data_IF_436721225621
#
_entry.id   IF_436721225621
#
_cell.length_a   1.000
_cell.length_b   1.000
_cell.length_c   1.000
_cell.angle_alpha   90.00
_cell.angle_beta   90.00
_cell.angle_gamma   90.00
#
_symmetry.space_group_name_H-M   'P 1'
#
loop_
_entity.id
_entity.type
_entity.pdbx_description
1 polymer ?
#
# COMPACT_ATOMS: atom_id res chain seq x y z
N UNK A 1 -24.06 -6.57 55.26
CA UNK A 1 -24.63 -7.66 54.89
C UNK A 1 -25.28 -7.40 53.33
N UNK A 2 -24.35 -7.40 52.15
CA UNK A 2 -24.44 -6.62 50.64
C UNK A 2 -25.20 -7.88 49.99
N UNK A 3 -26.32 -7.50 49.53
CA UNK A 3 -26.70 -8.43 48.67
C UNK A 3 -26.57 -8.65 47.27
N UNK A 4 -25.53 -9.56 47.32
CA UNK A 4 -25.57 -10.23 45.60
C UNK A 4 -27.09 -9.87 44.95
N UNK A 5 -26.67 -9.30 43.70
CA UNK A 5 -27.18 -9.14 42.82
C UNK A 5 -27.77 -10.31 42.17
N UNK A 6 -28.32 -10.89 41.86
CA UNK A 6 -28.51 -12.23 41.33
C UNK A 6 -28.32 -11.36 39.86
N UNK A 7 -27.30 -12.51 38.61
CA UNK A 7 -27.10 -11.75 37.79
C UNK A 7 -27.68 -11.67 36.29
N UNK A 8 -28.97 -12.34 36.79
CA UNK A 8 -30.34 -12.00 35.65
C UNK A 8 -31.00 -11.15 34.93
N UNK A 9 -30.67 -9.61 36.12
CA UNK A 9 -31.29 -8.66 35.97
C UNK A 9 -30.52 -7.08 35.45
N UNK A 10 -29.25 -7.54 34.65
CA UNK A 10 -28.51 -6.88 34.23
C UNK A 10 -29.60 -6.26 33.48
N UNK A 11 -29.97 -4.97 33.23
CA UNK A 11 -30.84 -4.09 32.31
C UNK A 11 -29.63 -3.08 31.56
N UNK A 12 -29.42 -4.54 30.26
CA UNK A 12 -28.60 -4.49 29.44
C UNK A 12 -28.98 -2.95 28.36
N UNK A 13 -27.70 -2.03 28.25
CA UNK A 13 -28.40 -1.16 27.88
C UNK A 13 -28.44 -1.02 26.09
N UNK A 14 -29.75 -1.04 25.54
CA UNK A 14 -30.13 -1.51 24.26
C UNK A 14 -30.08 -0.76 23.85
N UNK A 15 -29.26 0.09 23.18
CA UNK A 15 -29.86 1.13 21.59
C UNK A 15 -29.72 0.66 20.14
N UNK A 16 -30.68 0.69 19.67
CA UNK A 16 -31.63 0.24 18.08
C UNK A 16 -30.96 0.37 17.11
N UNK A 17 -30.17 2.03 17.60
CA UNK A 17 -29.47 2.90 16.28
C UNK A 17 -27.84 2.34 16.32
N UNK A 18 -27.61 2.30 17.06
CA UNK A 18 -26.23 1.74 17.57
C UNK A 18 -26.47 0.01 17.11
N UNK A 19 -27.53 -0.73 17.02
CA UNK A 19 -27.53 -1.84 16.55
C UNK A 19 -27.43 -1.78 15.53
N UNK A 20 -27.85 -0.98 14.54
CA UNK A 20 -28.50 -0.67 13.44
C UNK A 20 -27.03 -0.65 12.25
N UNK A 21 -26.38 0.46 13.05
CA UNK A 21 -25.28 0.62 12.83
C UNK A 21 -24.02 -0.21 12.59
N UNK A 22 -23.61 -1.07 13.66
CA UNK A 22 -23.19 -2.28 13.56
C UNK A 22 -23.78 -3.33 12.72
N UNK A 23 -24.87 -3.86 12.35
CA UNK A 23 -25.15 -4.43 11.32
C UNK A 23 -25.24 -4.12 10.05
N UNK A 24 -24.66 -2.93 9.59
CA UNK A 24 -24.48 -1.88 8.41
C UNK A 24 -22.71 -1.87 8.56
N UNK A 25 -21.78 -2.61 9.39
CA UNK A 25 -20.50 -2.55 9.15
C UNK A 25 -19.87 -0.88 9.56
N UNK A 26 -20.69 0.16 10.08
CA UNK A 26 -20.76 1.35 10.26
C UNK A 26 -20.09 1.50 11.76
N UNK A 27 -19.07 0.94 12.00
CA UNK A 27 -18.81 0.65 13.74
C UNK A 27 -18.30 1.96 13.85
N UNK A 28 -17.27 2.93 13.48
CA UNK A 28 -17.45 4.21 14.08
C UNK A 28 -18.21 4.97 14.03
N UNK A 29 -19.65 5.11 13.36
CA UNK A 29 -20.48 6.04 13.83
C UNK A 29 -21.31 5.25 14.85
N UNK A 30 -21.38 3.84 14.92
CA UNK A 30 -21.91 2.87 16.06
C UNK A 30 -21.14 3.60 17.55
N UNK A 31 -19.76 3.41 17.41
CA UNK A 31 -19.31 3.66 18.92
C UNK A 31 -19.57 5.45 18.77
N UNK A 32 -19.58 6.14 18.36
CA UNK A 32 -20.03 7.57 18.05
C UNK A 32 -21.59 7.50 19.20
N UNK A 33 -22.33 6.90 18.37
CA UNK A 33 -23.97 6.26 19.39
C UNK A 33 -23.41 5.79 20.85
N UNK A 34 -22.84 5.08 20.77
CA UNK A 34 -22.18 5.00 22.13
C UNK A 34 -22.42 5.51 23.23
N UNK A 35 -21.22 6.91 22.75
CA UNK A 35 -21.33 8.04 23.57
C UNK A 35 -22.29 9.09 24.10
N UNK A 36 -23.41 8.70 23.21
CA UNK A 36 -24.27 9.86 23.17
C UNK A 36 -25.48 8.74 24.38
N UNK A 37 -25.35 7.56 24.56
CA UNK A 37 -25.84 6.57 25.50
C UNK A 37 -25.78 6.83 26.53
N UNK A 38 -23.72 6.54 26.67
CA UNK A 38 -23.10 6.34 27.80
C UNK A 38 -23.81 7.92 28.86
N UNK A 39 -23.74 8.80 28.44
CA UNK A 39 -24.37 10.24 28.77
C UNK A 39 -25.54 9.94 29.00
N UNK A 40 -26.74 9.32 28.88
CA UNK A 40 -27.75 9.01 29.28
C UNK A 40 -27.77 7.75 30.54
N UNK A 41 -27.06 7.07 30.77
CA UNK A 41 -25.99 6.09 31.99
C UNK A 41 -26.38 6.75 33.47
N UNK A 42 -27.26 6.07 34.03
CA UNK A 42 -27.35 6.80 35.65
C UNK A 42 -25.98 5.45 36.37
N UNK A 43 -26.03 4.33 36.05
CA UNK A 43 -25.76 3.33 36.88
C UNK A 43 -24.31 3.79 36.70
N UNK A 44 -23.06 3.00 36.90
CA UNK A 44 -21.91 2.58 36.88
C UNK A 44 -21.78 1.58 35.84
N UNK A 45 -22.41 0.71 36.53
CA UNK A 45 -22.47 -0.55 35.23
C UNK A 45 -22.43 -0.57 34.09
N UNK A 46 -24.06 -0.20 33.87
CA UNK A 46 -24.57 0.87 32.53
C UNK A 46 -23.08 1.23 31.97
N UNK A 47 -22.28 2.32 32.33
CA UNK A 47 -21.70 2.84 32.05
C UNK A 47 -19.87 2.43 31.57
N UNK A 48 -19.40 1.03 32.29
CA UNK A 48 -19.25 0.04 31.74
C UNK A 48 -19.02 -1.13 30.99
N UNK A 49 -20.44 -1.27 30.42
CA UNK A 49 -21.32 -1.69 29.51
C UNK A 49 -21.04 -1.21 28.42
N UNK A 50 -21.41 0.14 28.80
CA UNK A 50 -21.37 1.33 27.33
C UNK A 50 -19.46 1.35 26.84
N UNK A 51 -19.22 0.98 27.54
CA UNK A 51 -17.59 1.69 27.64
C UNK A 51 -16.55 0.44 26.45
N UNK A 52 -17.43 -1.26 27.36
CA UNK A 52 -16.67 -2.26 26.79
C UNK A 52 -17.29 -2.16 25.12
N UNK A 53 -18.72 -2.13 24.82
CA UNK A 53 -19.53 -2.38 23.23
C UNK A 53 -19.00 -1.39 22.33
N UNK A 54 -18.50 0.05 22.76
CA UNK A 54 -18.10 1.03 22.16
C UNK A 54 -16.44 0.51 21.63
N UNK A 55 -15.59 -0.08 22.67
CA UNK A 55 -14.35 -0.83 22.65
C UNK A 55 -14.30 -1.91 21.75
N UNK A 56 -15.15 -2.67 21.59
CA UNK A 56 -15.28 -3.89 20.92
C UNK A 56 -15.86 -2.89 19.19
N UNK A 57 -16.53 -1.97 19.04
CA UNK A 57 -16.86 -1.38 17.82
C UNK A 57 -15.42 -1.08 16.95
N UNK A 58 -14.28 -0.42 18.10
CA UNK A 58 -13.31 0.34 17.71
C UNK A 58 -12.45 -1.14 17.26
N UNK A 59 -12.59 -1.65 17.87
CA UNK A 59 -11.65 -3.08 17.58
C UNK A 59 -12.16 -3.60 16.19
N UNK A 60 -13.42 -3.38 16.05
CA UNK A 60 -13.36 -4.34 14.34
C UNK A 60 -13.39 -3.17 13.37
N UNK A 61 -13.14 -1.75 13.79
CA UNK A 61 -12.71 -0.84 12.94
C UNK A 61 -11.27 -0.96 12.85
N UNK A 62 -10.19 -1.69 13.79
CA UNK A 62 -8.63 -1.99 13.49
C UNK A 62 -8.15 -2.20 12.24
N UNK A 63 -7.91 -1.80 11.88
CA UNK A 63 -7.10 -2.22 10.12
C UNK A 63 -5.90 -3.35 10.73
N UNK A 64 -5.91 -4.66 9.76
CA UNK A 64 -4.77 -5.71 10.47
C UNK A 64 -3.16 -4.94 10.19
N UNK A 65 -2.46 -4.79 11.10
CA UNK A 65 -1.28 -4.55 10.90
C UNK A 65 -0.78 -4.75 9.60
N UNK A 66 -0.54 -3.60 8.62
CA UNK A 66 -0.15 -3.28 7.27
C UNK A 66 1.48 -4.69 7.56
N UNK A 67 1.32 -5.73 6.30
CA UNK A 67 2.54 -6.33 6.51
C UNK A 67 3.61 -5.64 5.69
N UNK A 68 5.01 -5.77 5.99
CA UNK A 68 5.81 -5.32 4.79
C UNK A 68 5.57 -5.42 3.91
N UNK A 69 5.70 -4.68 2.67
CA UNK A 69 5.59 -5.12 1.49
C UNK A 69 7.17 -5.42 1.19
N UNK A 70 6.89 -6.62 0.58
CA UNK A 70 8.42 -7.31 -0.22
C UNK A 70 8.29 -6.97 -1.97
N UNK A 71 9.32 -5.64 -2.03
CA UNK A 71 9.76 -5.13 -3.15
C UNK A 71 10.47 -5.57 -3.69
N UNK A 72 11.59 -6.97 -3.10
CA UNK A 72 12.76 -7.40 -3.86
C UNK A 72 13.06 -7.83 -5.19
N UNK A 73 11.44 -8.40 -5.36
CA UNK A 73 12.16 -9.37 -6.86
C UNK A 73 11.05 -7.88 -8.15
N UNK A 74 10.62 -6.89 -7.76
CA UNK A 74 10.42 -5.45 -8.30
C UNK A 74 11.54 -4.77 -8.77
N UNK A 75 11.91 -4.92 -7.28
CA UNK A 75 13.76 -3.82 -7.32
C UNK A 75 14.66 -4.57 -8.29
N UNK A 76 14.62 -6.19 -8.53
CA UNK A 76 15.36 -6.69 -9.13
C UNK A 76 15.36 -6.75 -10.76
N UNK A 77 13.84 -6.67 -11.20
CA UNK A 77 13.65 -6.97 -12.11
C UNK A 77 13.90 -5.31 -12.95
N UNK A 78 13.54 -4.57 -11.89
CA UNK A 78 13.49 -3.13 -12.80
C UNK A 78 15.54 -2.66 -12.92
N UNK A 79 16.10 -3.30 -11.77
CA UNK A 79 17.80 -3.15 -12.13
C UNK A 79 18.17 -4.23 -12.97
N UNK A 80 17.87 -5.49 -13.17
CA UNK A 80 17.86 -6.13 -14.15
C UNK A 80 17.74 -5.25 -15.95
N UNK A 81 16.34 -4.28 -15.80
CA UNK A 81 15.88 -4.06 -17.09
C UNK A 81 16.89 -2.68 -17.23
N UNK A 82 17.25 -1.82 -16.42
CA UNK A 82 18.38 -0.60 -16.10
C UNK A 82 19.68 -1.37 -16.77
N UNK A 83 20.00 -2.50 -16.46
CA UNK A 83 21.33 -2.70 -16.92
C UNK A 83 21.30 -3.09 -18.37
N UNK A 84 20.07 -3.69 -19.14
CA UNK A 84 19.99 -3.98 -20.40
C UNK A 84 19.52 -2.70 -20.82
N UNK A 85 19.24 -1.91 -20.20
CA UNK A 85 19.38 -0.51 -21.45
C UNK A 85 20.80 0.55 -21.09
N UNK A 86 21.55 -0.14 -20.48
CA UNK A 86 23.02 0.32 -20.58
C UNK A 86 22.83 1.66 -19.46
N UNK A 87 21.56 1.91 -18.57
CA UNK A 87 21.71 3.19 -17.63
C UNK A 87 22.46 2.72 -16.61
N UNK A 88 22.68 1.53 -15.75
CA UNK A 88 23.17 1.12 -14.88
C UNK A 88 24.71 1.47 -14.98
N UNK A 89 25.21 2.44 -16.46
CA UNK A 89 26.89 2.20 -15.65
C UNK A 89 27.05 3.79 -15.22
N UNK A 90 27.68 3.89 -14.62
CA UNK A 90 28.49 5.30 -14.10
C UNK A 90 28.46 6.29 -15.44
N UNK A 91 28.77 7.60 -15.00
CA UNK A 91 28.82 8.36 -16.09
C UNK A 91 27.89 8.51 -17.54
N UNK A 92 27.04 7.34 -17.87
CA UNK A 92 25.94 7.22 -19.16
C UNK A 92 27.51 6.85 -20.04
N UNK A 93 27.92 6.42 -19.83
CA UNK A 93 29.67 5.72 -20.66
C UNK A 93 28.68 5.21 -21.66
N UNK A 94 27.35 4.21 -21.88
CA UNK A 94 26.62 3.80 -23.02
C UNK A 94 26.36 5.08 -24.06
N UNK A 95 25.78 6.11 -23.49
CA UNK A 95 25.24 7.08 -24.22
C UNK A 95 25.91 7.97 -25.26
N UNK A 96 27.12 8.10 -23.94
CA UNK A 96 28.67 9.14 -24.77
C UNK A 96 29.71 8.79 -25.69
N UNK A 97 28.93 9.30 -26.67
CA UNK A 97 29.81 8.85 -28.01
C UNK A 97 31.25 9.83 -27.46
N UNK A 98 32.42 9.62 -27.52
CA UNK A 98 33.48 10.56 -27.24
C UNK A 98 33.23 10.91 -28.84
N UNK A 99 33.14 12.31 -28.97
CA UNK A 99 33.50 13.00 -30.06
C UNK A 99 34.37 12.43 -30.70
N UNK A 100 34.64 12.44 -31.76
CA UNK A 100 35.57 11.37 -32.94
C UNK A 100 35.54 13.47 -33.35
N UNK A 101 37.00 13.88 -33.14
CA UNK A 101 36.98 14.99 -33.97
C UNK A 101 37.42 14.91 -35.16
N UNK A 102 36.59 15.20 -36.13
CA UNK A 102 36.85 14.44 -37.43
C UNK A 102 37.94 15.43 -37.75
N UNK A 103 38.75 15.42 -37.73
CA UNK A 103 40.45 15.91 -38.23
C UNK A 103 40.49 16.02 -39.64
N UNK A 104 39.84 17.15 -40.54
CA UNK A 104 40.10 17.29 -41.86
C UNK A 104 41.65 17.49 -41.81
N UNK A 105 42.37 16.82 -41.93
CA UNK A 105 43.75 17.20 -42.12
C UNK A 105 43.94 15.98 -43.52
N UNK A 106 44.06 16.08 -44.69
CA UNK A 106 44.48 15.79 -46.25
C UNK A 106 45.45 14.95 -45.50
N UNK A 107 45.59 13.54 -46.05
CA UNK A 107 46.85 12.63 -46.77
C UNK A 107 46.41 11.27 -46.14
N UNK A 108 46.06 10.78 -47.49
CA UNK A 108 46.51 9.52 -47.94
C UNK A 108 45.90 8.54 -46.35
N UNK A 109 45.47 7.41 -46.48
CA UNK A 109 45.40 6.16 -46.31
C UNK A 109 44.06 5.41 -45.82
N UNK A 110 43.51 4.22 -46.96
CA UNK A 110 43.47 3.20 -46.50
C UNK A 110 41.60 2.81 -45.29
N UNK A 111 40.99 2.56 -46.00
CA UNK A 111 39.34 1.73 -45.53
C UNK A 111 38.72 2.57 -45.14
N UNK A 112 37.68 2.87 -45.68
CA UNK A 112 36.06 3.41 -45.34
C UNK A 112 35.85 2.10 -45.20
N UNK A 113 35.49 1.16 -44.71
CA UNK A 113 34.66 0.20 -44.36
C UNK A 113 33.76 -0.01 -43.03
N UNK A 114 32.52 -0.05 -43.52
CA UNK A 114 31.39 -0.37 -42.73
C UNK A 114 30.89 1.36 -41.44
N UNK A 115 29.97 2.02 -42.92
CA UNK A 115 29.02 2.04 -41.80
C UNK A 115 28.09 1.14 -42.47
N UNK A 116 27.65 0.71 -41.69
CA UNK A 116 26.71 -1.23 -41.85
C UNK A 116 25.30 -0.43 -41.36
N UNK A 117 24.73 0.78 -42.49
CA UNK A 117 23.21 0.66 -42.18
C UNK A 117 22.63 -1.13 -42.43
N UNK A 118 22.57 -1.82 -41.11
CA UNK A 118 21.45 -2.40 -41.46
C UNK A 118 20.10 -2.44 -40.41
N UNK A 119 18.97 -1.44 -40.32
CA UNK A 119 18.07 -1.69 -40.02
C UNK A 119 17.35 -3.49 -40.70
N UNK A 120 17.63 -4.06 -40.10
CA UNK A 120 16.94 -5.51 -40.03
C UNK A 120 15.71 -5.65 -38.79
N UNK A 121 14.70 -4.99 -39.91
CA UNK A 121 13.10 -5.37 -38.95
C UNK A 121 13.13 -7.07 -38.85
N UNK A 122 12.51 -6.75 -37.52
CA UNK A 122 12.09 -7.98 -37.44
C UNK A 122 11.09 -9.02 -38.27
N UNK A 123 11.88 -10.23 -38.17
CA UNK A 123 11.17 -11.44 -39.18
C UNK A 123 10.85 -12.76 -38.31
N UNK A 124 10.18 -13.00 -37.43
CA UNK A 124 10.08 -14.27 -36.97
C UNK A 124 9.15 -14.38 -35.65
N UNK A 125 7.68 -14.27 -36.04
CA UNK A 125 6.50 -14.55 -35.52
C UNK A 125 6.23 -15.93 -36.36
N UNK A 126 6.43 -16.78 -36.26
CA UNK A 126 5.56 -18.09 -36.87
C UNK A 126 5.06 -19.24 -35.90
N UNK A 127 4.09 -19.76 -35.55
CA UNK A 127 3.20 -20.88 -34.99
C UNK A 127 3.37 -20.25 -33.66
#
# INVERSE_FOLDING_TARGET
MTAYRSEGDRNIVNDSKAEALEVKGLYRRAATRLIDVMWCCTEDDDRDWVRQRRDDCLQKVRRPPAKPDDYGGLQASATRTQDRMGIGRPNGEVFRMKGRKFGILAGNSHSSLYFSDRMLFYSGMKG
#
